data_IF_930028677859
#
_entry.id   IF_930028677859
#
_cell.length_a   1.000
_cell.length_b   1.000
_cell.length_c   1.000
_cell.angle_alpha   90.00
_cell.angle_beta   90.00
_cell.angle_gamma   90.00
#
_symmetry.space_group_name_H-M   'P 1'
#
loop_
_entity.id
_entity.type
_entity.pdbx_description
1 polymer ?
#
# COMPACT_ATOMS: atom_id res chain seq x y z
N UNK A 1 -23.97 16.66 -8.19
CA UNK A 1 -22.36 16.68 -9.27
C UNK A 1 -21.05 16.52 -8.41
N UNK A 2 -20.55 15.45 -8.22
CA UNK A 2 -19.38 15.11 -7.25
C UNK A 2 -18.59 15.43 -9.11
N UNK A 3 -17.60 16.28 -8.77
CA UNK A 3 -16.17 16.18 -9.43
C UNK A 3 -15.54 15.05 -9.39
N UNK A 4 -14.99 14.49 -9.91
CA UNK A 4 -14.02 13.27 -9.96
C UNK A 4 -12.72 14.10 -10.25
N UNK A 5 -12.60 15.05 -9.46
CA UNK A 5 -11.09 15.56 -10.01
C UNK A 5 -10.24 14.09 -9.87
N UNK A 6 -9.87 13.79 -11.79
CA UNK A 6 -8.22 13.31 -11.82
C UNK A 6 -7.60 13.19 -11.20
N UNK A 7 -7.10 12.77 -10.52
CA UNK A 7 -5.31 12.72 -9.31
C UNK A 7 -4.32 12.12 -11.19
N UNK A 8 -3.73 13.55 -10.95
CA UNK A 8 -2.90 13.82 -11.78
C UNK A 8 -1.40 12.86 -10.98
N UNK A 9 -1.38 11.51 -10.89
CA UNK A 9 -0.19 10.70 -10.37
C UNK A 9 0.96 11.39 -10.54
N UNK A 10 1.42 11.88 -9.80
CA UNK A 10 3.31 11.90 -9.74
C UNK A 10 3.96 11.23 -10.23
N UNK A 11 4.75 11.33 -11.00
CA UNK A 11 6.25 10.17 -11.20
C UNK A 11 6.72 9.71 -10.10
N UNK A 12 6.80 8.83 -9.89
CA UNK A 12 7.24 7.76 -8.81
C UNK A 12 8.81 8.81 -8.16
N UNK A 13 9.28 8.98 -9.02
CA UNK A 13 10.68 9.69 -8.38
C UNK A 13 10.40 10.70 -7.67
N UNK A 14 9.11 11.98 -8.13
CA UNK A 14 9.29 13.02 -8.00
C UNK A 14 8.51 12.79 -6.15
N UNK A 15 7.79 11.99 -6.41
CA UNK A 15 7.06 11.90 -5.21
C UNK A 15 7.83 11.08 -3.99
N UNK A 16 9.17 10.20 -4.15
CA UNK A 16 9.86 9.68 -3.75
C UNK A 16 10.62 10.67 -2.85
N UNK A 17 11.11 11.74 -4.01
CA UNK A 17 12.26 12.73 -3.70
C UNK A 17 11.56 14.31 -2.50
N UNK A 18 10.12 14.59 -2.86
CA UNK A 18 9.35 15.29 -1.64
C UNK A 18 9.49 14.70 -0.29
N UNK A 19 8.87 13.07 -0.76
CA UNK A 19 9.21 12.48 0.59
C UNK A 19 10.58 12.20 1.26
N UNK A 20 11.13 12.15 0.66
CA UNK A 20 12.48 12.37 1.03
C UNK A 20 12.85 14.05 1.98
N UNK A 21 12.97 14.55 0.94
CA UNK A 21 13.09 16.24 1.69
C UNK A 21 12.41 16.45 2.45
N UNK A 22 11.16 15.82 2.96
CA UNK A 22 10.23 16.32 3.75
C UNK A 22 10.96 15.69 5.09
N UNK A 23 10.99 14.34 4.88
CA UNK A 23 11.61 13.38 6.37
C UNK A 23 12.95 13.54 6.70
N UNK A 24 13.55 13.98 6.10
CA UNK A 24 14.88 14.76 6.61
C UNK A 24 15.06 16.43 7.42
N UNK A 25 13.87 17.10 7.12
CA UNK A 25 13.80 18.35 6.90
C UNK A 25 12.88 18.96 7.80
N UNK A 26 11.41 18.26 8.09
CA UNK A 26 10.27 19.13 8.32
C UNK A 26 10.01 18.54 9.78
N UNK A 27 10.25 19.32 10.65
CA UNK A 27 10.06 19.49 12.14
C UNK A 27 8.64 19.22 12.36
N UNK A 28 7.96 19.09 12.77
CA UNK A 28 6.41 19.26 13.44
C UNK A 28 6.03 19.92 13.38
N UNK A 29 6.63 21.42 14.21
CA UNK A 29 6.01 22.58 13.82
C UNK A 29 6.04 23.18 12.63
N UNK A 30 6.94 22.66 11.56
CA UNK A 30 7.06 23.24 10.17
C UNK A 30 5.75 22.31 9.31
N UNK A 31 5.88 21.31 9.73
CA UNK A 31 4.46 20.80 8.88
C UNK A 31 2.92 20.97 9.40
N UNK A 32 2.88 21.30 11.20
CA UNK A 32 2.13 21.88 11.29
C UNK A 32 1.38 23.09 10.69
N UNK A 33 2.48 24.10 10.49
CA UNK A 33 2.32 25.34 9.73
C UNK A 33 1.89 24.80 8.62
N UNK A 34 2.73 24.19 8.20
CA UNK A 34 1.72 23.76 6.74
C UNK A 34 0.84 23.67 6.68
N UNK A 35 0.42 22.58 7.15
CA UNK A 35 -1.12 22.21 7.37
C UNK A 35 -2.29 23.40 7.62
N UNK A 36 -1.64 24.03 8.54
CA UNK A 36 -2.33 25.32 9.10
C UNK A 36 -2.68 26.28 7.97
N UNK A 37 -1.52 26.56 7.15
CA UNK A 37 -2.22 27.45 6.54
C UNK A 37 -2.63 26.59 5.20
N UNK A 38 -2.64 25.69 4.60
CA UNK A 38 -3.63 25.05 3.70
C UNK A 38 -5.23 24.88 4.58
N UNK A 39 -5.51 24.60 5.50
CA UNK A 39 -6.41 24.56 6.08
C UNK A 39 -7.06 25.70 6.05
N UNK A 40 -6.67 26.76 5.93
CA UNK A 40 -7.39 28.34 5.98
C UNK A 40 -7.70 28.28 4.53
N UNK A 41 -6.85 28.46 3.67
CA UNK A 41 -7.39 28.31 2.22
C UNK A 41 -8.20 27.09 1.97
N UNK A 42 -8.31 25.94 1.97
CA UNK A 42 -9.07 24.84 2.07
C UNK A 42 -9.92 24.24 3.27
N UNK A 43 -10.98 25.02 3.81
CA UNK A 43 -11.41 24.13 5.24
C UNK A 43 -12.15 22.71 5.13
N UNK A 44 -12.06 22.11 4.17
CA UNK A 44 -12.82 21.07 3.96
C UNK A 44 -11.21 20.15 4.25
N UNK A 45 -10.04 20.66 3.61
CA UNK A 45 -8.37 19.95 4.28
C UNK A 45 -8.58 19.15 5.68
N UNK A 46 -9.22 20.06 6.39
CA UNK A 46 -8.95 19.57 8.24
C UNK A 46 -9.72 18.39 8.17
N UNK A 47 -11.43 18.37 7.34
CA UNK A 47 -12.50 17.51 7.76
C UNK A 47 -11.58 16.24 7.12
N UNK A 48 -10.75 16.26 6.25
CA UNK A 48 -10.17 15.32 5.42
C UNK A 48 -9.14 14.71 6.28
N UNK A 49 -7.99 15.82 6.83
CA UNK A 49 -6.69 14.97 7.64
C UNK A 49 -7.30 14.39 8.86
N UNK A 50 -8.62 14.63 9.36
CA UNK A 50 -9.32 14.17 10.51
C UNK A 50 -9.64 13.07 10.48
N UNK A 51 -10.74 13.06 9.15
CA UNK A 51 -10.77 11.47 8.60
C UNK A 51 -9.99 10.73 8.22
N UNK A 52 -9.04 10.89 7.52
CA UNK A 52 -8.23 9.89 7.12
C UNK A 52 -6.91 9.86 8.82
N UNK A 53 -6.47 10.75 9.08
CA UNK A 53 -6.36 9.93 10.58
C UNK A 53 -7.23 9.04 11.43
N UNK A 54 -8.47 9.12 11.39
CA UNK A 54 -9.26 8.64 12.02
C UNK A 54 -9.39 7.22 11.51
N UNK A 55 -9.21 7.20 10.19
CA UNK A 55 -8.94 6.32 9.12
C UNK A 55 -7.91 5.22 9.27
N UNK A 56 -7.11 5.92 9.45
CA UNK A 56 -5.20 5.15 10.09
C UNK A 56 -5.51 4.60 10.89
N UNK A 57 -6.05 5.21 12.12
CA UNK A 57 -6.02 4.87 13.75
C UNK A 57 -6.64 3.28 13.60
N UNK A 58 -8.28 3.78 13.54
CA UNK A 58 -8.80 2.65 12.71
C UNK A 58 -8.38 1.27 12.49
N UNK A 59 -7.78 1.55 11.50
CA UNK A 59 -7.16 1.03 10.08
C UNK A 59 -5.98 -0.43 11.47
N UNK A 60 -4.94 0.39 11.98
CA UNK A 60 -3.66 -0.04 13.17
C UNK A 60 -4.30 -0.94 14.07
N UNK A 61 -5.35 -0.80 14.58
CA UNK A 61 -6.09 -0.97 15.60
C UNK A 61 -7.25 -2.54 15.19
N UNK A 62 -7.82 -2.50 13.82
CA UNK A 62 -8.23 -3.36 13.68
C UNK A 62 -7.38 -4.79 12.85
N UNK A 63 -6.08 -4.19 12.14
CA UNK A 63 -5.63 -5.01 11.18
C UNK A 63 -5.32 -6.61 12.12
N UNK A 64 -4.31 -6.32 13.17
CA UNK A 64 -4.31 -7.22 13.99
C UNK A 64 -5.34 -8.35 14.58
N UNK A 65 -6.15 -7.46 15.07
CA UNK A 65 -7.42 -8.35 14.99
C UNK A 65 -8.33 -9.10 14.35
N UNK A 66 -8.21 -8.42 12.79
CA UNK A 66 -8.43 -9.19 11.98
C UNK A 66 -7.56 -10.53 11.37
N UNK A 67 -5.98 -10.29 11.45
CA UNK A 67 -5.29 -11.75 11.31
C UNK A 67 -5.26 -12.64 12.44
N UNK A 68 -5.92 -12.13 13.62
CA UNK A 68 -5.85 -13.05 14.87
C UNK A 68 -7.33 -13.70 14.61
N UNK A 69 -8.02 -13.57 14.24
CA UNK A 69 -9.29 -13.90 14.16
C UNK A 69 -9.47 -14.75 12.99
N UNK A 70 -8.99 -14.48 11.31
CA UNK A 70 -8.63 -15.50 10.49
C UNK A 70 -7.97 -17.00 10.93
N UNK A 71 -6.90 -16.92 11.93
CA UNK A 71 -6.09 -17.69 12.75
C UNK A 71 -7.09 -18.52 13.49
N UNK A 72 -8.34 -18.18 14.52
CA UNK A 72 -8.75 -18.70 15.03
C UNK A 72 -9.93 -19.99 13.85
N UNK A 73 -10.20 -20.99 14.30
CA UNK A 73 -10.68 -21.81 14.44
C UNK A 73 -12.51 -21.86 14.71
N UNK A 74 -12.89 -20.84 15.61
CA UNK A 74 -13.99 -20.58 15.25
C UNK A 74 -14.90 -19.72 14.60
N UNK A 75 -14.02 -18.57 13.69
CA UNK A 75 -15.07 -18.06 12.73
C UNK A 75 -15.30 -18.58 11.42
N UNK A 76 -16.40 -19.15 10.80
CA UNK A 76 -16.80 -19.17 10.11
C UNK A 76 -16.83 -18.36 8.81
N UNK A 77 -16.99 -17.30 8.54
CA UNK A 77 -17.47 -16.41 7.66
C UNK A 77 -15.89 -16.64 7.16
N UNK A 78 -15.20 -17.42 6.84
CA UNK A 78 -13.28 -17.16 6.60
C UNK A 78 -13.34 -16.26 4.90
N UNK A 79 -14.15 -16.69 3.96
CA UNK A 79 -14.43 -15.75 2.48
C UNK A 79 -14.28 -14.36 2.78
N UNK A 80 -15.09 -14.01 3.80
CA UNK A 80 -15.36 -12.41 3.67
C UNK A 80 -14.43 -11.85 4.79
N UNK A 81 -13.53 -12.85 5.93
CA UNK A 81 -12.60 -11.92 6.54
C UNK A 81 -11.37 -11.94 5.81
N UNK A 82 -10.99 -13.07 4.83
CA UNK A 82 -10.25 -12.61 3.94
C UNK A 82 -10.35 -12.26 2.65
N UNK A 83 -10.95 -11.38 2.59
CA UNK A 83 -11.55 -9.95 1.49
C UNK A 83 -11.17 -9.03 2.35
N UNK A 84 -12.02 -8.98 3.56
CA UNK A 84 -11.69 -7.66 4.27
C UNK A 84 -9.83 -7.44 4.51
N UNK A 85 -9.14 -8.38 4.66
CA UNK A 85 -7.60 -8.58 5.39
C UNK A 85 -7.24 -7.95 3.84
N UNK A 86 -7.33 -8.62 2.89
CA UNK A 86 -6.82 -7.78 1.39
C UNK A 86 -6.92 -6.66 1.06
N UNK A 87 -8.35 -6.29 1.03
CA UNK A 87 -8.33 -4.76 1.13
C UNK A 87 -7.72 -3.59 2.07
N UNK A 88 -7.71 -4.38 3.36
CA UNK A 88 -7.35 -3.34 4.07
C UNK A 88 -5.88 -3.76 4.25
N UNK A 89 -4.78 -4.36 3.55
CA UNK A 89 -3.72 -4.61 3.53
C UNK A 89 -3.20 -3.95 2.05
N UNK A 90 -4.18 -3.60 0.93
CA UNK A 90 -3.76 -3.14 -0.12
C UNK A 90 -3.40 -1.19 0.11
N UNK A 91 -4.23 -1.10 1.26
CA UNK A 91 -4.55 0.56 1.21
C UNK A 91 -3.48 0.81 2.60
N UNK A 92 -2.07 -0.70 2.35
CA UNK A 92 -0.98 -0.33 4.16
C UNK A 92 -0.08 -0.23 3.62
N UNK A 93 1.12 0.22 4.78
CA UNK A 93 1.88 0.34 4.78
C UNK A 93 2.43 -1.04 4.87
N UNK A 94 4.20 -1.13 4.37
CA UNK A 94 4.95 -2.29 3.88
C UNK A 94 4.82 -3.28 5.02
N UNK A 95 4.84 -3.08 6.55
CA UNK A 95 4.78 -3.75 7.39
C UNK A 95 3.06 -4.49 7.46
N UNK A 96 2.13 -3.60 7.42
CA UNK A 96 0.55 -4.76 7.18
C UNK A 96 0.72 -5.45 6.22
N UNK A 97 1.14 -4.93 4.87
CA UNK A 97 1.35 -6.01 3.73
C UNK A 97 1.35 -7.24 4.06
N UNK A 98 2.97 -7.46 4.49
CA UNK A 98 3.89 -8.36 4.73
C UNK A 98 3.01 -9.45 5.95
N UNK A 99 2.71 -8.97 6.95
CA UNK A 99 2.09 -9.46 7.97
C UNK A 99 0.77 -10.18 7.33
N UNK A 100 0.03 -9.60 6.33
CA UNK A 100 -1.41 -9.97 5.73
C UNK A 100 -0.54 -11.11 4.49
N UNK A 101 0.36 -11.15 3.95
CA UNK A 101 0.46 -11.85 3.26
C UNK A 101 1.01 -13.18 3.90
N UNK A 102 1.23 -13.31 4.90
CA UNK A 102 1.93 -14.58 5.52
C UNK A 102 0.40 -15.33 5.90
N UNK A 103 -0.63 -14.34 6.54
CA UNK A 103 -1.48 -15.57 7.06
C UNK A 103 -2.37 -15.32 5.46
N UNK A 104 -2.87 -14.75 4.86
CA UNK A 104 -3.59 -15.24 3.16
C UNK A 104 -2.33 -16.68 2.47
N UNK A 105 -1.19 -16.64 2.80
CA UNK A 105 -0.85 -17.59 2.01
C UNK A 105 -1.23 -18.97 3.30
N UNK A 106 -1.30 -18.86 4.04
CA UNK A 106 -2.04 -19.59 5.41
C UNK A 106 -3.37 -20.32 4.91
N UNK A 107 -4.08 -19.08 4.30
CA UNK A 107 -5.50 -19.53 3.96
C UNK A 107 -5.55 -19.85 2.66
N UNK A 108 -4.66 -20.21 1.75
CA UNK A 108 -4.36 -21.12 0.72
C UNK A 108 -4.86 -22.37 0.95
N UNK A 109 -4.31 -22.87 2.54
CA UNK A 109 -4.34 -24.19 2.66
C UNK A 109 -5.62 -24.27 3.41
N UNK A 110 -6.63 -23.69 3.22
CA UNK A 110 -8.02 -24.45 3.87
C UNK A 110 -8.23 -25.27 2.83
N UNK A 111 -9.65 -25.92 3.25
CA UNK A 111 -10.31 -27.13 3.36
C UNK A 111 -12.22 -26.33 2.86
N UNK A 112 -11.98 -25.16 2.91
CA UNK A 112 -12.81 -24.57 2.37
C UNK A 112 -12.57 -23.57 0.99
N UNK A 113 -12.81 -23.97 -0.14
CA UNK A 113 -12.61 -23.47 -1.23
C UNK A 113 -13.02 -22.57 -1.33
N UNK A 114 -14.07 -21.06 -1.06
CA UNK A 114 -14.37 -20.04 -1.07
C UNK A 114 -13.17 -19.39 -0.60
N UNK A 115 -12.62 -19.93 0.76
CA UNK A 115 -11.55 -18.99 1.37
C UNK A 115 -9.91 -19.05 0.66
N UNK A 116 -10.01 -20.25 -0.01
CA UNK A 116 -9.00 -20.32 -0.78
C UNK A 116 -8.71 -19.41 -2.12
N UNK A 117 -9.93 -19.09 -2.69
CA UNK A 117 -10.32 -18.28 -3.80
C UNK A 117 -10.50 -16.91 -3.00
N UNK A 118 -10.95 -16.83 -1.99
CA UNK A 118 -10.34 -15.08 -1.71
C UNK A 118 -9.05 -14.68 -1.79
N UNK A 119 -8.55 -15.94 -0.74
CA UNK A 119 -6.67 -15.59 -0.24
C UNK A 119 -6.08 -15.54 -1.75
N UNK A 120 -6.68 -16.16 -2.87
CA UNK A 120 -5.49 -15.73 -3.99
C UNK A 120 -5.97 -14.77 -4.32
N UNK A 121 -7.18 -14.35 -4.85
CA UNK A 121 -7.85 -12.81 -5.14
C UNK A 121 -7.03 -11.58 -4.23
N UNK A 122 -6.86 -11.93 -3.06
CA UNK A 122 -6.56 -10.97 -2.44
C UNK A 122 -5.09 -10.81 -2.77
N UNK A 123 -3.64 -11.78 -2.26
CA UNK A 123 -3.06 -11.41 -2.98
C UNK A 123 -2.20 -11.39 -4.60
N UNK A 124 -3.73 -11.54 -5.38
CA UNK A 124 -3.29 -10.24 -6.64
C UNK A 124 -3.55 -9.54 -6.75
N UNK A 125 -4.43 -9.12 -5.85
CA UNK A 125 -4.63 -7.52 -5.82
C UNK A 125 -3.69 -6.87 -5.37
N UNK A 126 -2.89 -7.17 -4.06
CA UNK A 126 -1.76 -7.05 -3.30
C UNK A 126 -0.22 -6.89 -4.33
N UNK A 127 0.09 -8.16 -5.58
CA UNK A 127 0.79 -8.02 -6.10
C UNK A 127 0.60 -6.64 -6.85
N UNK A 128 -0.44 -6.16 -7.69
CA UNK A 128 -0.94 -5.09 -8.26
C UNK A 128 -0.63 -3.76 -7.83
N UNK A 129 -0.84 -3.60 -6.33
CA UNK A 129 -0.70 -2.47 -5.70
C UNK A 129 0.59 -1.95 -5.04
N UNK A 130 1.44 -3.00 -4.64
CA UNK A 130 2.79 -3.17 -3.74
C UNK A 130 3.78 -4.07 -4.84
N UNK A 131 4.13 -4.02 -5.79
CA UNK A 131 4.97 -4.51 -6.85
C UNK A 131 6.64 -4.37 -6.64
N UNK A 132 6.93 -3.54 -5.75
CA UNK A 132 8.07 -3.44 -5.25
C UNK A 132 8.48 -3.76 -3.45
N UNK A 133 7.35 -3.89 -2.81
CA UNK A 133 7.43 -5.01 -1.92
C UNK A 133 7.17 -6.22 -2.35
N UNK A 134 6.52 -6.79 -3.34
CA UNK A 134 6.56 -8.14 -3.50
C UNK A 134 7.60 -9.00 -4.40
N UNK A 135 8.44 -7.96 -5.05
CA UNK A 135 9.50 -8.22 -5.56
C UNK A 135 10.44 -9.27 -5.05
N UNK A 136 10.18 -9.32 -3.10
CA UNK A 136 11.12 -9.78 -2.46
C UNK A 136 10.55 -11.55 -2.15
N UNK A 137 9.60 -11.66 -2.38
CA UNK A 137 7.95 -12.27 -2.43
C UNK A 137 7.93 -13.18 -3.52
N UNK A 138 8.26 -12.57 -4.58
CA UNK A 138 8.04 -13.07 -5.74
C UNK A 138 8.30 -14.18 -6.09
N UNK A 139 9.30 -14.69 -6.38
CA UNK A 139 9.82 -16.27 -6.54
C UNK A 139 9.55 -17.30 -5.12
N UNK A 140 9.00 -16.78 -3.85
CA UNK A 140 8.13 -17.48 -2.99
C UNK A 140 7.46 -17.91 -3.24
N UNK A 141 6.35 -16.84 -3.82
CA UNK A 141 4.39 -16.36 -3.91
C UNK A 141 4.09 -17.35 -5.23
N UNK A 142 5.53 -17.35 -6.25
CA UNK A 142 4.74 -18.33 -7.88
C UNK A 142 5.17 -19.47 -7.34
N UNK A 143 6.11 -19.58 -6.84
CA UNK A 143 6.33 -21.53 -6.69
C UNK A 143 5.38 -21.96 -5.64
N UNK A 144 4.52 -21.08 -4.78
CA UNK A 144 3.75 -21.55 -3.78
C UNK A 144 2.42 -22.20 -4.74
N UNK A 145 2.30 -21.11 -5.78
CA UNK A 145 1.01 -20.75 -6.26
C UNK A 145 1.11 -21.67 -7.55
N UNK A 146 2.44 -22.17 -8.11
CA UNK A 146 2.53 -23.41 -9.12
C UNK A 146 1.98 -24.35 -8.62
N UNK A 147 2.71 -25.00 -7.26
CA UNK A 147 2.22 -25.42 -6.80
C UNK A 147 0.88 -26.59 -6.71
N UNK A 148 0.32 -25.34 -6.68
CA UNK A 148 -1.34 -25.28 -6.58
C UNK A 148 -2.36 -24.58 -7.23
N UNK A 149 -1.67 -24.37 -8.52
CA UNK A 149 -2.55 -24.10 -9.86
C UNK A 149 -3.71 -25.13 -10.29
N UNK A 150 -3.71 -26.48 -10.12
CA UNK A 150 -4.45 -27.51 -10.39
C UNK A 150 -5.62 -27.79 -9.17
N UNK A 151 -6.11 -26.84 -8.46
CA UNK A 151 -7.16 -26.93 -7.35
C UNK A 151 -8.37 -27.76 -8.01
N UNK A 152 -8.84 -28.38 -6.83
CA UNK A 152 -9.85 -29.30 -7.17
C UNK A 152 -11.60 -28.83 -8.01
N UNK A 153 -11.58 -27.03 -7.63
CA UNK A 153 -12.34 -26.14 -8.05
C UNK A 153 -12.13 -25.38 -8.97
N UNK A 154 -12.61 -25.09 -10.08
CA UNK A 154 -12.44 -24.58 -11.38
C UNK A 154 -12.34 -23.30 -11.04
N UNK A 155 -13.48 -22.34 -10.33
CA UNK A 155 -13.10 -20.89 -10.13
C UNK A 155 -11.85 -20.73 -8.82
N UNK A 156 -11.40 -21.84 -7.76
CA UNK A 156 -10.25 -21.58 -7.38
C UNK A 156 -9.08 -21.81 -8.42
N UNK A 157 -8.87 -22.47 -9.34
CA UNK A 157 -7.88 -22.50 -10.33
C UNK A 157 -7.72 -21.35 -11.14
N UNK A 158 -8.96 -20.90 -11.59
CA UNK A 158 -8.85 -19.48 -12.29
C UNK A 158 -8.41 -18.34 -11.51
N UNK A 159 -8.82 -18.13 -10.02
CA UNK A 159 -7.92 -17.51 -9.55
C UNK A 159 -6.56 -17.59 -9.08
N UNK A 160 -5.89 -18.59 -8.44
CA UNK A 160 -4.71 -19.17 -8.85
C UNK A 160 -3.65 -18.29 -10.10
N UNK A 161 -4.34 -19.37 -11.29
CA UNK A 161 -3.85 -18.51 -12.20
C UNK A 161 -3.86 -16.79 -12.85
N UNK A 162 -4.86 -16.28 -12.11
CA UNK A 162 -4.66 -14.53 -11.67
C UNK A 162 -3.36 -14.07 -10.87
N UNK A 163 -3.49 -15.01 -10.03
CA UNK A 163 -2.25 -14.18 -9.27
C UNK A 163 -1.20 -14.56 -9.62
N UNK A 164 -0.85 -16.26 -10.14
CA UNK A 164 0.26 -15.97 -11.00
C UNK A 164 0.61 -15.22 -12.58
N UNK A 165 0.07 -14.47 -13.12
CA UNK A 165 -0.14 -13.86 -14.07
C UNK A 165 0.28 -12.46 -13.49
N UNK A 166 -0.38 -12.11 -12.25
CA UNK A 166 -0.16 -10.82 -11.70
C UNK A 166 1.31 -10.61 -11.59
N UNK A 167 1.46 -11.77 -10.73
CA UNK A 167 3.30 -11.96 -10.24
C UNK A 167 3.90 -11.26 -11.37
N UNK A 168 3.72 -11.90 -12.83
CA UNK A 168 4.74 -11.55 -14.07
C UNK A 168 4.76 -10.88 -14.46
N UNK A 169 3.94 -9.70 -13.97
CA UNK A 169 3.73 -8.32 -14.36
C UNK A 169 4.67 -7.47 -13.37
N UNK A 170 5.53 -8.14 -12.67
CA UNK A 170 5.96 -7.51 -11.40
C UNK A 170 7.81 -7.09 -12.39
N UNK A 171 8.17 -5.85 -12.96
CA UNK A 171 8.94 -5.57 -13.35
C UNK A 171 10.68 -6.84 -12.92
N UNK A 172 11.22 -7.68 -13.30
CA UNK A 172 12.14 -7.73 -12.61
C UNK A 172 13.69 -7.47 -12.84
N UNK A 173 14.42 -7.10 -11.39
CA UNK A 173 15.89 -6.99 -11.49
C UNK A 173 16.54 -6.84 -12.37
N UNK A 174 16.44 -6.96 -14.01
CA UNK A 174 17.33 -6.40 -14.94
C UNK A 174 18.08 -5.52 -15.21
N UNK A 175 19.29 -5.42 -14.23
CA UNK A 175 20.09 -4.28 -14.47
C UNK A 175 21.02 -4.10 -15.86
N UNK A 176 20.27 -2.51 -16.08
CA UNK A 176 21.00 -1.67 -17.12
C UNK A 176 20.86 -0.03 -16.81
N UNK A 177 22.12 0.48 -17.40
CA UNK A 177 22.74 1.24 -17.33
C UNK A 177 21.72 2.79 -17.51
N UNK A 178 21.95 3.65 -16.70
CA UNK A 178 21.50 5.07 -17.42
C UNK A 178 22.41 5.61 -16.49
N UNK A 179 23.67 5.81 -16.74
CA UNK A 179 24.24 7.20 -16.71
C UNK A 179 24.60 8.62 -16.85
N UNK A 180 23.86 9.54 -16.21
CA UNK A 180 24.02 10.67 -16.34
C UNK A 180 23.40 12.04 -15.61
N UNK A 181 24.38 12.62 -14.94
CA UNK A 181 24.34 13.87 -14.80
C UNK A 181 23.33 14.64 -13.76
N UNK A 182 23.39 15.31 -12.46
CA UNK A 182 24.36 16.40 -12.52
C UNK A 182 24.55 16.45 -10.50
N UNK A 183 25.90 16.77 -10.54
CA UNK A 183 26.44 17.13 -9.26
C UNK A 183 25.44 18.49 -9.24
N UNK A 184 25.09 18.85 -7.95
CA UNK A 184 24.86 20.04 -7.14
C UNK A 184 24.43 20.26 -5.82
N UNK A 185 25.39 20.78 -4.73
CA UNK A 185 25.34 20.73 -3.16
C UNK A 185 24.37 22.33 -2.99
N UNK A 186 23.20 21.97 -2.60
CA UNK A 186 21.93 23.17 -2.59
C UNK A 186 22.05 23.75 -1.11
N UNK A 187 22.38 25.00 -1.17
CA UNK A 187 22.70 26.03 0.38
C UNK A 187 21.48 27.00 -0.06
N UNK A 188 19.91 26.08 -0.24
CA UNK A 188 18.97 26.67 -0.02
C UNK A 188 18.14 26.23 0.72
N UNK A 189 18.15 25.78 1.89
CA UNK A 189 17.27 24.42 2.68
C UNK A 189 15.42 24.77 2.59
N UNK A 190 14.96 26.06 2.44
CA UNK A 190 13.21 26.24 2.56
C UNK A 190 13.00 26.24 1.32
N UNK A 191 13.90 26.39 -0.28
CA UNK A 191 13.15 26.25 -1.32
C UNK A 191 12.74 24.77 -1.48
N UNK A 192 13.79 24.25 -1.01
CA UNK A 192 13.27 22.35 -1.65
C UNK A 192 11.95 22.08 -0.78
N UNK A 193 12.26 22.52 0.57
CA UNK A 193 10.35 22.11 1.72
C UNK A 193 9.62 22.71 0.30
N UNK A 194 9.23 23.92 0.12
CA UNK A 194 8.31 24.60 -0.09
C UNK A 194 7.97 24.11 -2.07
N UNK A 195 8.77 23.69 -2.98
CA UNK A 195 8.74 22.90 -3.49
C UNK A 195 8.37 21.18 -3.57
N UNK A 196 8.85 21.04 -2.49
CA UNK A 196 8.24 19.53 -2.21
C UNK A 196 6.79 19.51 -1.73
N UNK A 197 6.35 21.06 -0.61
CA UNK A 197 5.32 20.81 -0.50
C UNK A 197 4.33 21.13 -1.51
N UNK A 198 4.59 21.99 -2.96
CA UNK A 198 3.89 22.34 -3.95
C UNK A 198 3.31 21.23 -4.62
N UNK A 199 4.21 20.67 -4.64
CA UNK A 199 4.65 18.93 -5.62
C UNK A 199 3.25 17.92 -4.88
N UNK A 200 3.29 17.67 -3.43
CA UNK A 200 2.52 16.84 -2.61
C UNK A 200 1.18 17.91 -2.67
N UNK A 201 0.27 16.86 -3.15
CA UNK A 201 -1.39 17.24 -2.79
C UNK A 201 -1.31 17.07 -1.57
N UNK A 202 -2.87 17.33 -0.66
CA UNK A 202 -2.98 17.49 0.42
C UNK A 202 -3.16 15.94 0.40
N UNK A 203 -3.15 15.14 0.10
CA UNK A 203 -3.41 13.75 0.75
C UNK A 203 -1.78 13.03 0.33
N UNK A 204 -1.37 13.40 -0.43
CA UNK A 204 0.40 12.96 -0.18
C UNK A 204 0.36 13.07 0.83
N UNK A 205 0.60 14.71 1.32
CA UNK A 205 1.14 15.15 2.21
C UNK A 205 0.87 14.09 3.25
N UNK A 206 -0.70 14.00 3.61
CA UNK A 206 -1.11 13.34 4.84
C UNK A 206 -0.80 12.01 4.84
N UNK A 207 -0.70 11.26 3.78
CA UNK A 207 -0.12 10.30 3.66
C UNK A 207 1.20 10.26 4.27
N UNK A 208 2.24 10.97 3.63
CA UNK A 208 3.12 10.96 4.27
C UNK A 208 4.02 11.14 5.54
N UNK A 209 2.81 12.15 6.23
CA UNK A 209 2.95 12.47 7.27
C UNK A 209 2.54 10.95 8.39
N UNK A 210 1.47 10.54 7.51
CA UNK A 210 0.89 9.48 8.79
C UNK A 210 2.43 8.11 8.54
N UNK A 211 3.30 7.77 7.29
CA UNK A 211 4.20 6.95 7.65
C UNK A 211 4.97 7.58 8.00
N UNK A 212 5.97 8.91 8.53
CA UNK A 212 6.46 9.38 9.30
C UNK A 212 6.99 9.99 10.72
N UNK A 213 5.08 9.89 11.13
CA UNK A 213 4.83 10.26 12.27
C UNK A 213 4.55 9.73 13.39
N UNK A 214 3.50 8.21 12.97
CA UNK A 214 2.41 7.69 13.43
C UNK A 214 2.80 5.64 13.18
#
# INVERSE_FOLDING_TARGET
>A
MCLQHSRARLPPDKQLAAEKSFALYCKPVELYNIIQRRAIKNPPFVQRSLLYKIQARRKKRLQPRLLKLLRSNAFKAKPALITLIGACAAMGANAEVTASITCLRDAIASDDWAARKAAAEALAALALEHTDLLTTYKSSCVTFFEARRFDKVKVVQESMNQMIEAGKEIPGAEEDECSSLCHQRPSHNEDLLLQGVQVMGDIQLLRWAQTQFL
#
